data_IF_875310795323
#
_entry.id   IF_875310795323
#
_cell.length_a   1.000
_cell.length_b   1.000
_cell.length_c   1.000
_cell.angle_alpha   90.00
_cell.angle_beta   90.00
_cell.angle_gamma   90.00
#
_symmetry.space_group_name_H-M   'P 1'
#
loop_
_entity.id
_entity.type
_entity.pdbx_description
1 polymer ?
#
# COMPACT_ATOMS: atom_id res chain seq x y z
N UNK A 1 1.07 -19.85 17.70
CA UNK A 1 1.04 -18.23 17.93
C UNK A 1 -0.32 -18.17 17.09
N UNK A 2 -0.96 -17.02 17.57
CA UNK A 2 -1.81 -16.09 17.17
C UNK A 2 -1.88 -16.00 15.35
N UNK A 3 -2.67 -15.64 14.62
CA UNK A 3 -2.34 -14.72 13.52
C UNK A 3 -1.53 -13.27 13.93
N UNK A 4 -1.72 -12.61 15.15
CA UNK A 4 -1.80 -11.49 15.73
C UNK A 4 -0.12 -11.08 15.74
N UNK A 5 0.11 -12.54 16.91
CA UNK A 5 1.35 -12.60 16.89
C UNK A 5 2.53 -12.86 16.32
N UNK A 6 1.77 -13.63 15.50
CA UNK A 6 2.98 -13.98 14.32
C UNK A 6 3.21 -12.73 13.18
N UNK A 7 2.12 -12.15 12.59
CA UNK A 7 2.34 -10.81 12.19
C UNK A 7 3.16 -9.58 12.67
N UNK A 8 3.01 -9.59 13.92
CA UNK A 8 3.31 -8.86 14.17
C UNK A 8 5.22 -8.79 14.86
N UNK A 9 4.98 -10.41 15.04
CA UNK A 9 6.48 -11.05 15.33
C UNK A 9 7.47 -10.67 14.15
N UNK A 10 6.59 -10.34 12.79
CA UNK A 10 7.29 -10.54 11.69
C UNK A 10 7.64 -8.81 11.10
N UNK A 11 6.61 -8.12 12.13
CA UNK A 11 6.99 -6.54 11.63
C UNK A 11 8.10 -6.06 12.44
N UNK A 12 8.08 -6.55 13.82
CA UNK A 12 9.10 -6.27 14.59
C UNK A 12 10.49 -7.01 14.80
N UNK A 13 10.78 -8.33 13.93
CA UNK A 13 11.81 -8.91 13.57
C UNK A 13 12.08 -10.45 14.41
N UNK A 14 10.89 -10.14 15.59
CA UNK A 14 11.41 -11.25 16.43
C UNK A 14 10.84 -12.76 15.72
N UNK A 15 11.29 -13.41 16.70
CA UNK A 15 11.15 -15.02 15.76
C UNK A 15 9.59 -15.29 15.46
N UNK A 16 8.94 -16.32 14.94
CA UNK A 16 8.08 -16.69 14.57
C UNK A 16 7.46 -17.96 14.49
N UNK A 17 6.43 -18.52 14.31
CA UNK A 17 6.17 -20.09 14.46
C UNK A 17 6.10 -20.50 13.04
N UNK A 18 6.20 -19.59 11.74
CA UNK A 18 5.78 -19.96 10.21
C UNK A 18 5.49 -19.00 9.38
N UNK A 19 6.04 -18.50 8.48
CA UNK A 19 5.56 -17.95 7.10
C UNK A 19 3.98 -17.30 7.17
N UNK A 20 3.78 -16.11 7.78
CA UNK A 20 2.40 -15.56 7.50
C UNK A 20 1.88 -15.74 6.30
N UNK A 21 0.70 -16.03 5.98
CA UNK A 21 -0.43 -16.00 4.96
C UNK A 21 -1.32 -14.67 5.37
N UNK A 22 -1.33 -13.75 4.73
CA UNK A 22 -2.40 -12.79 5.07
C UNK A 22 -3.15 -12.10 4.31
N UNK A 23 -4.00 -11.54 3.94
CA UNK A 23 -4.87 -10.82 3.01
C UNK A 23 -5.63 -8.97 3.70
N UNK A 24 -5.31 -8.43 1.89
CA UNK A 24 -6.23 -7.23 2.53
C UNK A 24 -7.65 -7.66 3.21
N UNK A 25 -8.16 -6.96 4.11
CA UNK A 25 -9.60 -7.75 4.26
C UNK A 25 -10.36 -7.48 3.24
N UNK A 26 -11.09 -8.84 3.17
CA UNK A 26 -12.35 -8.48 2.29
C UNK A 26 -11.65 -8.56 0.90
N UNK A 27 -10.65 -8.52 0.15
CA UNK A 27 -10.09 -8.68 -1.23
C UNK A 27 -10.28 -9.22 -2.08
N UNK A 28 -10.21 -10.30 -2.08
CA UNK A 28 -10.26 -11.97 -2.63
C UNK A 28 -11.94 -12.00 -2.72
N UNK A 29 -12.18 -12.57 -1.23
CA UNK A 29 -13.23 -12.39 -1.03
C UNK A 29 -13.92 -12.13 0.59
N UNK A 30 -15.21 -12.10 1.31
CA UNK A 30 -15.33 -12.21 2.51
C UNK A 30 -14.45 -12.88 3.41
N UNK A 31 -14.23 -12.06 4.06
CA UNK A 31 -13.21 -13.25 5.33
C UNK A 31 -13.75 -14.31 6.12
N UNK A 32 -14.97 -14.57 6.31
CA UNK A 32 -15.65 -15.35 6.76
C UNK A 32 -15.42 -16.33 5.96
N UNK A 33 -15.99 -16.14 4.61
CA UNK A 33 -16.23 -16.97 3.07
C UNK A 33 -14.74 -18.02 3.11
N UNK A 34 -13.62 -17.48 3.12
CA UNK A 34 -12.26 -18.04 3.30
C UNK A 34 -11.90 -18.57 4.42
N UNK A 35 -12.15 -18.17 5.55
CA UNK A 35 -11.43 -18.91 6.60
C UNK A 35 -12.87 -20.33 7.23
N UNK A 36 -13.98 -20.43 6.14
CA UNK A 36 -14.61 -21.83 6.41
C UNK A 36 -13.79 -22.56 5.21
N UNK A 37 -12.80 -22.54 4.58
CA UNK A 37 -12.35 -23.48 3.82
C UNK A 37 -11.25 -23.45 4.24
N UNK A 38 -10.33 -22.85 4.34
CA UNK A 38 -8.80 -22.78 4.82
C UNK A 38 -8.34 -22.86 6.65
N UNK A 39 -9.66 -22.57 7.15
CA UNK A 39 -9.23 -22.08 8.58
C UNK A 39 -8.54 -20.81 9.39
N UNK A 40 -9.05 -20.37 10.33
CA UNK A 40 -9.22 -18.91 10.77
C UNK A 40 -7.54 -18.76 10.99
N UNK A 41 -7.14 -19.95 11.57
CA UNK A 41 -5.56 -19.67 11.95
C UNK A 41 -4.15 -19.71 11.10
N UNK A 42 -5.22 -20.09 9.49
CA UNK A 42 -4.25 -20.37 8.47
C UNK A 42 -3.78 -18.91 7.21
N UNK A 43 -4.83 -17.91 7.72
CA UNK A 43 -5.05 -16.59 7.62
C UNK A 43 -4.72 -15.42 7.56
N UNK A 44 -4.28 -14.39 7.97
CA UNK A 44 -4.19 -13.00 8.66
C UNK A 44 -4.82 -11.78 8.04
N UNK A 45 -5.27 -10.71 8.90
CA UNK A 45 -6.56 -9.96 7.77
C UNK A 45 -5.01 -8.08 8.00
N UNK A 46 -5.02 -7.68 7.19
CA UNK A 46 -4.71 -6.39 7.32
C UNK A 46 -5.97 -5.33 7.05
N UNK A 47 -5.87 -4.57 7.92
CA UNK A 47 -7.34 -3.42 7.51
C UNK A 47 -6.92 -2.18 7.34
N UNK A 48 -6.75 -1.92 6.33
CA UNK A 48 -6.01 -0.40 6.38
C UNK A 48 -6.86 0.68 6.89
N UNK A 49 -6.24 1.51 7.41
CA UNK A 49 -6.96 2.39 8.61
C UNK A 49 -5.43 3.68 8.57
N UNK A 50 -6.05 4.78 9.37
CA UNK A 50 -5.10 5.96 9.56
C UNK A 50 -5.46 6.30 11.07
N UNK A 51 -4.48 7.56 11.36
CA UNK A 51 -4.80 8.21 12.73
C UNK A 51 -5.07 10.01 12.52
N UNK A 52 -4.90 9.91 11.21
CA UNK A 52 -5.56 11.60 10.98
C UNK A 52 -6.74 11.40 10.21
N UNK A 53 -7.65 12.58 10.62
CA UNK A 53 -8.44 13.15 9.35
C UNK A 53 -7.71 14.08 8.68
N UNK A 54 -8.42 14.56 7.78
CA UNK A 54 -7.93 15.34 6.60
C UNK A 54 -9.67 16.89 6.39
N UNK A 55 -9.29 18.06 6.55
CA UNK A 55 -10.60 18.86 6.90
C UNK A 55 -10.31 19.52 6.02
N UNK A 56 -11.35 19.81 5.12
CA UNK A 56 -11.17 21.07 4.22
C UNK A 56 -12.23 22.16 3.58
N UNK A 57 -12.02 22.95 5.16
CA UNK A 57 -13.83 23.72 5.22
C UNK A 57 -14.14 23.87 4.36
N UNK A 58 -13.50 24.45 3.34
CA UNK A 58 -14.51 25.31 1.95
C UNK A 58 -14.19 24.75 0.63
N UNK A 59 -14.04 23.47 0.80
CA UNK A 59 -13.45 22.40 -0.16
C UNK A 59 -14.86 21.43 -0.16
N UNK A 60 -15.47 20.67 -1.03
CA UNK A 60 -16.73 19.59 -1.05
C UNK A 60 -16.09 18.93 -2.15
N UNK A 61 -16.27 17.22 -1.75
CA UNK A 61 -16.59 16.39 -2.92
C UNK A 61 -17.53 15.98 -3.00
N UNK A 62 -18.44 15.91 -4.74
CA UNK A 62 -19.90 15.77 -4.85
C UNK A 62 -19.35 14.61 -5.80
N UNK A 63 -20.01 13.28 -5.49
CA UNK A 63 -20.52 11.70 -6.60
C UNK A 63 -21.62 11.84 -6.92
N UNK A 64 -21.43 11.77 -8.39
CA UNK A 64 -22.70 11.33 -9.36
C UNK A 64 -22.58 9.58 -9.99
N UNK A 65 -23.20 8.97 -10.17
CA UNK A 65 -23.58 7.78 -10.80
C UNK A 65 -23.51 8.04 -12.34
N UNK A 66 -23.25 7.71 -13.12
CA UNK A 66 -22.76 7.93 -14.65
C UNK A 66 -22.60 6.52 -15.32
N UNK A 67 -23.23 6.86 -16.57
CA UNK A 67 -23.02 5.67 -17.59
C UNK A 67 -22.18 6.06 -19.05
N UNK A 68 -21.14 5.56 -19.16
CA UNK A 68 -20.61 6.13 -20.18
C UNK A 68 -20.33 4.87 -21.50
N UNK A 69 -20.35 4.88 -22.81
CA UNK A 69 -20.22 3.77 -23.35
C UNK A 69 -21.02 2.50 -23.32
N UNK A 70 -22.31 2.66 -22.32
CA UNK A 70 -22.63 1.17 -21.42
C UNK A 70 -22.13 1.03 -20.60
N UNK A 71 -20.84 1.38 -20.17
CA UNK A 71 -20.38 0.72 -18.69
C UNK A 71 -21.03 1.96 -17.52
N UNK A 72 -21.50 1.32 -16.43
CA UNK A 72 -21.78 1.98 -15.19
C UNK A 72 -20.65 2.62 -14.76
N UNK A 73 -20.45 3.72 -14.01
CA UNK A 73 -19.20 4.48 -13.51
C UNK A 73 -19.64 5.71 -12.40
N UNK A 74 -19.23 6.28 -11.68
CA UNK A 74 -19.01 7.66 -11.45
C UNK A 74 -18.35 8.69 -11.58
N UNK A 75 -18.75 9.96 -11.38
CA UNK A 75 -18.12 11.37 -11.46
C UNK A 75 -18.12 11.59 -10.40
N UNK A 76 -16.67 12.47 -9.68
CA UNK A 76 -16.58 12.95 -8.57
C UNK A 76 -16.07 14.18 -8.84
N UNK A 77 -16.59 14.97 -8.02
CA UNK A 77 -16.49 16.54 -8.40
C UNK A 77 -15.93 17.16 -7.15
N UNK A 78 -14.66 17.58 -7.25
CA UNK A 78 -14.08 18.65 -6.02
C UNK A 78 -14.75 20.19 -6.79
N UNK A 79 -14.98 20.70 -5.12
CA UNK A 79 -15.84 21.74 -5.48
C UNK A 79 -14.74 22.90 -4.98
N UNK A 80 -14.38 23.97 -5.20
CA UNK A 80 -13.42 24.50 -3.91
C UNK A 80 -13.85 26.31 -4.69
N UNK A 81 -13.42 27.33 -3.51
CA UNK A 81 -13.53 28.74 -3.85
C UNK A 81 -12.76 29.08 -5.38
N UNK A 82 -11.80 28.15 -6.06
CA UNK A 82 -11.14 28.81 -7.61
C UNK A 82 -11.77 27.78 -8.43
N UNK A 83 -12.92 27.26 -8.14
CA UNK A 83 -13.66 26.61 -9.12
C UNK A 83 -13.33 25.32 -8.98
N UNK A 84 -14.20 24.25 -10.16
CA UNK A 84 -14.45 22.79 -9.81
C UNK A 84 -13.75 22.23 -10.57
N UNK A 85 -12.91 20.64 -10.04
CA UNK A 85 -12.42 19.84 -10.87
C UNK A 85 -13.03 18.24 -10.56
N UNK A 86 -13.36 17.57 -11.98
CA UNK A 86 -13.73 16.27 -11.65
C UNK A 86 -13.19 14.93 -12.36
N UNK A 87 -12.93 14.23 -11.94
CA UNK A 87 -12.69 12.96 -12.40
C UNK A 87 -13.74 12.05 -13.04
N UNK A 88 -13.79 11.32 -13.96
CA UNK A 88 -14.61 10.20 -13.96
C UNK A 88 -13.94 8.90 -14.11
N UNK A 89 -14.72 7.85 -13.45
CA UNK A 89 -14.26 6.33 -13.09
C UNK A 89 -15.05 5.60 -13.68
N UNK A 90 -14.78 4.50 -14.70
CA UNK A 90 -15.73 3.25 -14.85
C UNK A 90 -15.45 2.07 -13.79
N UNK A 91 -16.79 1.15 -13.35
CA UNK A 91 -16.87 -0.01 -12.78
C UNK A 91 -16.07 -0.90 -13.94
N UNK A 92 -15.23 -1.64 -13.49
CA UNK A 92 -15.02 -2.70 -14.09
C UNK A 92 -16.20 -3.67 -13.36
N UNK A 93 -17.21 -4.63 -14.41
CA UNK A 93 -18.05 -5.58 -13.74
C UNK A 93 -17.48 -6.50 -13.28
N UNK A 94 -16.00 -7.12 -13.22
CA UNK A 94 -16.28 -8.72 -12.66
C UNK A 94 -16.03 -8.48 -11.30
N UNK A 95 -15.01 -7.05 -10.98
CA UNK A 95 -14.04 -7.33 -9.50
C UNK A 95 -15.11 -5.78 -8.97
N UNK A 96 -15.79 -5.13 -9.31
CA UNK A 96 -16.40 -3.88 -8.96
C UNK A 96 -15.29 -3.11 -8.78
N UNK A 97 -14.19 -3.34 -9.17
CA UNK A 97 -12.93 -2.03 -9.43
C UNK A 97 -13.38 -1.24 -10.35
N UNK A 98 -12.88 0.34 -9.70
CA UNK A 98 -13.19 1.20 -11.14
C UNK A 98 -11.74 2.18 -11.54
N UNK A 99 -11.76 2.18 -12.96
CA UNK A 99 -10.38 3.11 -13.64
C UNK A 99 -10.82 3.87 -13.94
N UNK A 100 -9.60 5.26 -13.86
CA UNK A 100 -9.94 6.42 -14.36
C UNK A 100 -10.50 6.75 -15.73
N UNK A 101 -11.19 7.30 -15.98
CA UNK A 101 -11.58 7.32 -17.55
C UNK A 101 -11.37 9.26 -17.96
N UNK A 102 -11.57 9.74 -16.66
CA UNK A 102 -10.23 11.33 -16.87
C UNK A 102 -10.01 11.08 -15.40
N UNK A 103 -8.77 12.20 -15.38
CA UNK A 103 -8.37 12.68 -14.28
C UNK A 103 -8.46 13.57 -14.24
N UNK A 104 -8.37 14.46 -12.67
CA UNK A 104 -8.87 15.78 -12.19
C UNK A 104 -8.10 16.93 -13.14
N UNK A 105 -7.20 17.03 -13.04
CA UNK A 105 -6.24 17.39 -13.50
C UNK A 105 -6.17 17.11 -15.49
N UNK A 106 -6.32 18.07 -16.25
CA UNK A 106 -6.37 18.31 -17.90
C UNK A 106 -5.28 19.02 -18.76
N UNK A 107 -5.48 19.86 -17.51
CA UNK A 107 -4.56 21.30 -18.25
C UNK A 107 -3.67 22.00 -17.07
N UNK A 108 -3.29 22.50 -16.95
CA UNK A 108 -1.90 23.12 -16.45
C UNK A 108 -2.63 24.21 -15.25
N UNK A 109 -3.51 25.31 -15.55
CA UNK A 109 -4.85 26.00 -15.05
C UNK A 109 -5.67 25.16 -13.88
N UNK A 110 -5.50 24.02 -14.02
CA UNK A 110 -6.79 22.96 -13.47
C UNK A 110 -5.94 22.80 -11.88
N UNK A 111 -4.46 23.17 -11.76
CA UNK A 111 -3.55 23.10 -10.40
C UNK A 111 -4.24 24.17 -9.66
N UNK A 112 -4.54 26.06 -10.28
CA UNK A 112 -5.06 26.43 -9.53
C UNK A 112 -5.95 26.07 -8.28
N UNK A 113 -7.23 25.38 -9.20
CA UNK A 113 -8.17 24.64 -8.13
C UNK A 113 -7.67 23.80 -6.89
N UNK A 114 -6.88 22.95 -7.64
CA UNK A 114 -5.99 22.03 -6.49
C UNK A 114 -5.29 22.37 -5.76
N UNK A 115 -4.55 23.68 -6.08
CA UNK A 115 -3.84 24.42 -4.51
C UNK A 115 -5.11 24.83 -3.76
N UNK A 116 -5.64 25.15 -4.39
CA UNK A 116 -6.93 25.52 -3.39
C UNK A 116 -7.16 24.52 -2.46
N UNK A 117 -7.46 23.22 -3.16
CA UNK A 117 -7.91 22.22 -2.14
C UNK A 117 -7.00 22.11 -0.85
N UNK A 118 -5.35 21.67 -1.69
CA UNK A 118 -4.24 21.30 -1.11
C UNK A 118 -4.16 22.67 0.33
N UNK A 119 -4.54 24.19 0.14
CA UNK A 119 -4.01 25.19 0.91
C UNK A 119 -5.51 25.10 2.33
N UNK A 120 -7.07 24.69 1.64
CA UNK A 120 -7.97 24.38 2.59
C UNK A 120 -6.98 23.28 3.74
N UNK A 121 -6.40 22.36 3.47
CA UNK A 121 -6.39 20.98 4.61
C UNK A 121 -5.89 21.17 5.32
N UNK A 122 -6.55 21.20 6.59
CA UNK A 122 -5.70 20.89 8.21
C UNK A 122 -5.94 19.43 8.38
N UNK A 123 -5.26 19.06 8.79
CA UNK A 123 -4.46 18.00 9.32
C UNK A 123 -5.01 17.98 11.12
N UNK A 124 -5.83 16.53 11.59
CA UNK A 124 -6.16 16.69 12.63
C UNK A 124 -5.57 14.70 13.30
N UNK A 125 -5.58 14.91 14.67
CA UNK A 125 -5.25 13.45 15.15
C UNK A 125 -6.62 13.01 15.06
N UNK A 126 -7.06 11.93 14.63
CA UNK A 126 -8.09 11.13 14.44
C UNK A 126 -8.01 8.99 14.94
N UNK A 127 -7.66 8.86 16.24
CA UNK A 127 -7.45 7.28 16.67
C UNK A 127 -9.24 6.79 16.45
N UNK A 128 -10.04 6.95 16.14
CA UNK A 128 -11.16 6.55 16.14
C UNK A 128 -11.11 5.50 15.66
N UNK A 129 -10.60 5.36 14.08
CA UNK A 129 -10.58 4.23 12.78
C UNK A 129 -9.98 2.77 13.66
N UNK A 130 -8.48 3.89 13.95
CA UNK A 130 -7.61 2.86 14.48
C UNK A 130 -8.01 1.61 15.51
N UNK A 131 -8.74 2.32 16.86
CA UNK A 131 -9.18 1.75 18.13
C UNK A 131 -10.01 0.76 17.33
N UNK A 132 -11.12 1.29 16.60
CA UNK A 132 -11.97 0.16 15.84
C UNK A 132 -11.72 -0.98 15.38
N UNK A 133 -10.42 -0.86 14.68
CA UNK A 133 -9.82 -2.10 13.64
C UNK A 133 -9.65 -2.82 14.35
N UNK A 134 -8.39 -2.85 15.74
CA UNK A 134 -7.67 -2.98 16.57
C UNK A 134 -8.59 -4.39 16.96
N UNK A 135 -9.66 -3.56 17.79
CA UNK A 135 -10.84 -3.97 18.71
C UNK A 135 -11.28 -5.31 17.66
N UNK A 136 -12.18 -5.15 16.27
CA UNK A 136 -12.54 -5.78 15.73
C UNK A 136 -11.77 -7.16 14.73
N UNK A 137 -10.13 -6.62 14.97
CA UNK A 137 -9.71 -7.76 14.24
C UNK A 137 -8.92 -9.26 15.44
N UNK A 138 -9.01 -7.92 16.16
CA UNK A 138 -8.80 -9.33 17.69
C UNK A 138 -7.14 -9.72 17.51
N UNK A 139 -7.13 -11.41 17.44
CA UNK A 139 -6.32 -12.27 17.44
C UNK A 139 -5.74 -12.21 15.73
N UNK A 140 -6.59 -12.13 14.89
CA UNK A 140 -6.61 -12.58 13.66
C UNK A 140 -5.80 -11.42 13.03
N UNK A 141 -5.19 -10.27 12.57
CA UNK A 141 -4.78 -9.75 12.12
C UNK A 141 -4.19 -8.45 12.83
N UNK A 142 -3.35 -7.72 11.84
CA UNK A 142 -3.00 -6.05 12.14
C UNK A 142 -3.56 -4.91 11.20
N UNK A 143 -3.80 -3.60 12.17
CA UNK A 143 -4.23 -2.50 11.56
C UNK A 143 -2.84 -1.86 10.42
N UNK A 144 -3.30 -1.79 9.02
CA UNK A 144 -2.52 -1.35 7.59
C UNK A 144 -2.34 0.30 8.09
N UNK A 145 -1.61 0.66 9.18
CA UNK A 145 -1.77 2.01 9.39
C UNK A 145 -0.76 2.89 8.49
N UNK A 146 -1.74 3.50 7.51
CA UNK A 146 -0.70 4.10 6.25
C UNK A 146 -0.76 6.27 6.84
N UNK A 147 0.25 6.61 5.77
CA UNK A 147 0.41 7.96 5.81
C UNK A 147 -0.77 8.03 4.09
N UNK A 148 -0.62 9.49 3.92
CA UNK A 148 -0.28 9.72 2.52
C UNK A 148 0.34 9.22 1.77
N UNK A 149 -0.15 8.83 0.48
CA UNK A 149 1.34 9.35 -0.83
C UNK A 149 2.36 10.10 -0.55
N UNK A 150 3.42 9.76 -1.68
CA UNK A 150 4.42 10.47 -1.77
C UNK A 150 3.64 11.41 -2.74
N UNK A 151 4.83 12.82 -2.42
CA UNK A 151 3.98 13.57 -3.51
C UNK A 151 3.64 13.25 -5.37
N UNK A 152 4.94 12.47 -5.44
CA UNK A 152 4.94 12.28 -7.10
C UNK A 152 3.87 10.95 -7.15
N UNK A 153 3.49 10.01 -6.63
CA UNK A 153 2.86 9.02 -5.93
C UNK A 153 1.33 9.51 -6.11
N UNK A 154 1.03 10.82 -5.74
CA UNK A 154 -0.23 11.34 -5.04
C UNK A 154 -0.77 11.52 -6.38
N UNK A 155 0.01 12.55 -6.87
CA UNK A 155 -0.21 13.17 -8.58
C UNK A 155 -1.07 12.03 -9.01
N UNK A 156 0.24 11.27 -9.79
CA UNK A 156 0.14 10.27 -10.39
C UNK A 156 -1.19 9.28 -9.93
N UNK A 157 -1.00 8.60 -9.10
CA UNK A 157 -2.45 7.97 -8.61
C UNK A 157 -3.39 8.34 -8.27
N UNK A 158 -3.65 9.65 -8.01
CA UNK A 158 -5.14 10.29 -7.60
C UNK A 158 -5.46 12.13 -8.49
N UNK A 159 -4.59 12.04 -9.03
CA UNK A 159 -4.78 13.64 -9.65
C UNK A 159 -4.62 14.22 -11.28
N UNK A 160 -3.80 13.49 -11.75
CA UNK A 160 -2.94 13.90 -12.77
C UNK A 160 -2.35 12.46 -13.74
N UNK A 161 -2.93 12.57 -14.77
CA UNK A 161 -2.79 11.07 -15.32
C UNK A 161 -0.98 10.92 -15.93
N UNK A 162 -0.45 9.66 -15.70
CA UNK A 162 1.33 9.76 -15.82
C UNK A 162 1.87 10.15 -17.10
N UNK A 163 1.45 10.15 -18.43
CA UNK A 163 1.44 11.30 -19.68
C UNK A 163 1.66 12.96 -19.26
N UNK A 164 0.87 13.38 -18.65
CA UNK A 164 0.80 14.97 -18.11
C UNK A 164 1.20 15.16 -17.46
N UNK A 165 1.44 14.53 -16.52
CA UNK A 165 2.72 14.22 -14.83
C UNK A 165 4.01 14.56 -15.80
N UNK A 166 4.21 13.78 -16.36
CA UNK A 166 6.22 13.97 -17.06
C UNK A 166 5.45 15.00 -17.57
N UNK A 167 5.04 15.39 -18.59
CA UNK A 167 5.23 16.52 -19.42
C UNK A 167 5.12 18.01 -18.40
N UNK A 168 4.08 18.38 -17.69
CA UNK A 168 3.99 19.21 -16.38
C UNK A 168 5.29 19.25 -15.46
N UNK A 169 5.96 18.11 -15.23
CA UNK A 169 7.27 18.65 -14.02
C UNK A 169 8.59 18.56 -15.01
N UNK A 170 8.65 18.20 -16.72
CA UNK A 170 10.08 18.78 -17.56
C UNK A 170 9.55 20.47 -17.69
N UNK A 171 8.27 20.53 -17.82
CA UNK A 171 7.72 21.75 -18.73
C UNK A 171 7.59 22.80 -17.57
N UNK A 172 6.89 22.37 -16.44
CA UNK A 172 6.36 23.80 -15.78
C UNK A 172 6.72 23.32 -14.25
N UNK A 173 7.87 23.19 -14.14
CA UNK A 173 8.63 23.05 -12.80
C UNK A 173 8.57 23.92 -11.57
N UNK A 174 8.50 25.29 -12.05
CA UNK A 174 8.09 26.35 -10.81
C UNK A 174 6.56 26.40 -10.51
N UNK A 175 5.73 25.46 -11.27
CA UNK A 175 4.26 25.53 -11.27
C UNK A 175 4.33 24.20 -9.94
N UNK A 176 4.94 22.81 -10.45
CA UNK A 176 4.68 21.68 -10.05
C UNK A 176 5.62 21.77 -8.41
N UNK A 177 6.89 22.37 -8.25
CA UNK A 177 7.15 22.83 -7.37
C UNK A 177 6.25 23.33 -6.32
N UNK A 178 6.09 24.20 -6.90
CA UNK A 178 4.86 24.97 -5.70
C UNK A 178 3.69 23.94 -5.36
N UNK A 179 2.91 22.78 -5.80
CA UNK A 179 2.11 22.21 -5.57
C UNK A 179 2.77 21.16 -5.10
N UNK A 180 4.22 20.86 -5.52
CA UNK A 180 4.62 19.67 -4.31
C UNK A 180 4.78 20.35 -3.37
N UNK A 181 5.30 21.48 -2.50
CA UNK A 181 5.38 21.96 -1.84
C UNK A 181 3.87 22.06 -0.92
N UNK A 182 2.56 22.61 -1.38
CA UNK A 182 1.44 22.20 -1.00
C UNK A 182 1.24 20.34 -0.30
N UNK A 183 1.34 19.68 -0.75
CA UNK A 183 1.33 18.27 -0.69
C UNK A 183 2.09 18.20 0.50
N UNK A 184 3.57 18.51 0.04
CA UNK A 184 4.53 18.30 1.68
C UNK A 184 3.64 18.73 3.11
N UNK A 185 3.31 20.13 3.11
CA UNK A 185 2.70 20.86 3.95
C UNK A 185 1.48 20.12 4.79
N UNK A 186 1.08 19.35 3.49
CA UNK A 186 -0.10 18.14 4.24
C UNK A 186 0.25 16.68 4.79
N UNK A 187 0.97 16.54 3.93
CA UNK A 187 1.92 15.54 4.30
C UNK A 187 2.61 15.05 5.67
N UNK A 188 3.57 16.08 5.88
CA UNK A 188 4.15 16.71 7.14
C UNK A 188 3.02 16.51 8.31
N UNK A 189 2.04 17.32 8.29
CA UNK A 189 0.74 17.32 8.74
C UNK A 189 0.14 15.83 9.45
N UNK A 190 -0.05 15.03 8.48
CA UNK A 190 -0.07 13.43 8.42
C UNK A 190 0.93 13.02 9.56
N UNK A 191 2.75 13.30 8.97
CA UNK A 191 3.47 12.85 10.24
C UNK A 191 3.53 13.13 11.68
N UNK A 192 3.36 14.75 11.51
CA UNK A 192 2.98 14.89 13.45
C UNK A 192 2.39 14.08 14.04
N UNK A 193 0.95 13.85 13.71
CA UNK A 193 -0.17 13.52 13.95
C UNK A 193 -0.41 11.77 14.29
N UNK A 194 0.81 11.23 13.49
CA UNK A 194 1.43 9.91 13.21
C UNK A 194 1.95 9.90 14.76
N UNK A 195 3.00 10.75 14.77
CA UNK A 195 4.42 10.44 15.89
C UNK A 195 3.67 11.19 17.04
N UNK A 196 2.55 11.74 17.09
CA UNK A 196 1.58 12.33 18.00
C UNK A 196 0.94 11.12 18.59
N UNK A 197 0.14 10.24 17.96
CA UNK A 197 -0.19 9.02 18.25
C UNK A 197 -0.01 8.27 18.57
N UNK A 198 1.96 7.55 18.17
CA UNK A 198 2.66 7.00 19.13
C UNK A 198 3.33 7.81 20.43
N UNK A 199 3.50 8.74 20.63
CA UNK A 199 3.62 8.90 21.90
C UNK A 199 2.90 8.83 22.71
N UNK A 200 1.41 8.96 22.29
CA UNK A 200 0.28 8.57 23.06
C UNK A 200 -0.21 6.96 23.13
N UNK A 201 0.82 5.93 22.58
CA UNK A 201 0.74 4.84 22.77
C UNK A 201 -0.64 4.34 22.11
N UNK A 202 -0.95 4.98 20.60
CA UNK A 202 -1.55 4.36 19.91
C UNK A 202 -1.15 2.58 19.45
N UNK A 203 -1.26 1.71 18.93
CA UNK A 203 -1.64 0.54 18.89
C UNK A 203 -0.84 0.15 17.48
N UNK A 204 0.08 1.10 16.83
CA UNK A 204 1.06 1.29 15.60
C UNK A 204 2.12 0.36 15.34
N UNK A 205 1.97 -0.87 14.92
CA UNK A 205 2.82 -1.94 14.69
C UNK A 205 3.86 -1.45 13.83
N UNK A 206 3.59 -0.80 12.36
CA UNK A 206 4.40 -0.09 11.41
C UNK A 206 3.72 1.24 10.91
N UNK A 207 3.88 1.78 10.28
CA UNK A 207 3.90 3.12 9.53
C UNK A 207 4.22 2.52 7.83
N UNK A 208 2.60 2.67 7.48
CA UNK A 208 3.25 1.90 5.43
C UNK A 208 2.71 3.62 4.76
N UNK A 209 3.81 3.80 3.61
CA UNK A 209 3.15 4.99 2.83
C UNK A 209 2.51 3.78 1.40
N UNK A 210 1.49 4.37 1.17
CA UNK A 210 0.81 3.59 0.34
C UNK A 210 0.84 3.83 -0.91
N UNK A 211 2.18 3.79 -1.58
CA UNK A 211 2.32 4.47 -2.71
C UNK A 211 2.08 3.11 -3.62
N UNK A 212 2.38 3.47 -4.69
CA UNK A 212 2.28 2.55 -6.14
C UNK A 212 3.95 2.51 -6.84
N UNK A 213 5.02 1.92 -6.21
CA UNK A 213 6.06 2.46 -6.63
C UNK A 213 6.54 1.10 -8.05
N UNK A 214 6.73 1.14 -8.90
CA UNK A 214 6.96 0.84 -10.09
C UNK A 214 8.35 2.02 -10.82
N UNK A 215 9.68 1.26 -11.07
CA UNK A 215 10.65 1.88 -12.08
C UNK A 215 10.50 2.89 -12.95
N UNK A 216 9.45 1.99 -14.01
CA UNK A 216 9.55 2.45 -15.52
C UNK A 216 8.35 3.83 -15.68
N UNK A 217 7.82 3.94 -14.27
CA UNK A 217 6.80 5.13 -14.29
C UNK A 217 7.42 6.00 -13.56
N UNK A 218 8.34 5.91 -12.60
CA UNK A 218 8.83 7.40 -11.61
C UNK A 218 10.40 7.35 -11.66
N UNK A 219 11.06 6.26 -12.44
CA UNK A 219 12.51 6.57 -12.19
C UNK A 219 13.12 6.63 -11.52
N UNK A 220 14.88 6.35 -11.07
CA UNK A 220 15.18 6.68 -9.54
C UNK A 220 15.44 8.46 -9.30
N UNK A 221 15.36 9.10 -10.27
CA UNK A 221 15.82 10.51 -10.12
C UNK A 221 14.19 11.09 -9.18
N UNK A 222 13.43 11.10 -9.41
CA UNK A 222 12.16 11.00 -8.93
C UNK A 222 11.89 10.61 -7.40
N UNK A 223 11.94 9.04 -7.86
CA UNK A 223 11.76 8.46 -6.75
C UNK A 223 12.70 9.08 -5.31
N UNK A 224 14.14 9.04 -5.90
CA UNK A 224 14.68 9.65 -4.50
C UNK A 224 14.58 11.27 -3.86
N UNK A 225 14.15 12.18 -5.21
CA UNK A 225 13.69 13.29 -4.73
C UNK A 225 11.89 13.47 -3.91
N UNK A 226 11.38 12.64 -4.29
CA UNK A 226 9.92 12.54 -3.71
C UNK A 226 9.47 11.57 -2.98
N UNK A 227 10.48 10.37 -3.05
CA UNK A 227 9.84 9.37 -2.02
C UNK A 227 10.70 9.02 -1.17
N UNK A 228 12.07 8.47 -1.33
CA UNK A 228 12.77 8.56 -0.28
C UNK A 228 12.89 9.88 0.78
N UNK A 229 13.46 10.83 -0.26
CA UNK A 229 12.78 11.99 1.22
C UNK A 229 12.21 12.20 2.14
N UNK A 230 10.85 11.90 1.57
CA UNK A 230 9.57 12.05 2.42
C UNK A 230 9.50 10.28 3.34
N UNK A 231 10.59 9.42 3.35
CA UNK A 231 10.63 8.30 3.80
C UNK A 231 11.54 8.68 5.03
N UNK A 232 13.05 9.35 4.65
CA UNK A 232 13.78 10.15 5.45
C UNK A 232 13.34 11.10 6.61
N UNK A 233 12.47 11.96 6.09
CA UNK A 233 11.61 13.03 7.01
C UNK A 233 10.98 11.98 8.19
N UNK A 234 9.91 11.06 7.74
CA UNK A 234 9.16 10.36 8.63
C UNK A 234 10.03 9.60 9.45
N UNK A 235 10.50 8.88 8.67
CA UNK A 235 11.65 8.05 9.78
C UNK A 235 12.48 8.80 10.99
N UNK A 236 13.12 10.41 10.53
CA UNK A 236 13.59 10.89 11.70
C UNK A 236 12.64 11.37 12.48
N UNK A 237 11.30 11.58 12.56
CA UNK A 237 10.28 12.39 13.13
C UNK A 237 9.92 10.98 13.63
N UNK A 238 9.85 9.52 13.25
CA UNK A 238 9.81 8.74 13.92
C UNK A 238 10.75 8.23 15.30
N UNK A 239 12.16 8.55 14.86
CA UNK A 239 13.49 8.24 15.84
C UNK A 239 12.83 9.04 16.92
N UNK A 240 12.66 10.35 16.62
CA UNK A 240 12.31 11.33 17.69
C UNK A 240 10.86 10.89 18.91
N UNK A 241 10.64 9.62 18.56
CA UNK A 241 9.00 9.49 19.79
C UNK A 241 10.08 8.27 20.79
N UNK A 242 11.08 7.98 20.36
CA UNK A 242 11.77 6.90 21.07
C UNK A 242 11.12 5.24 21.01
N UNK A 243 10.60 5.18 19.95
CA UNK A 243 9.63 3.91 19.31
C UNK A 243 10.06 3.11 18.71
N UNK A 244 10.31 1.80 18.75
CA UNK A 244 10.53 1.32 17.33
C UNK A 244 9.60 0.90 16.59
N UNK A 245 9.13 1.83 15.77
CA UNK A 245 8.28 1.85 14.76
C UNK A 245 8.64 2.11 13.16
N UNK A 246 8.50 0.46 12.55
CA UNK A 246 9.12 0.27 11.00
C UNK A 246 8.67 1.06 10.15
N UNK A 247 9.24 1.31 9.34
CA UNK A 247 8.57 1.84 8.03
C UNK A 247 8.27 1.46 6.88
N UNK A 248 7.19 1.10 6.35
CA UNK A 248 6.53 0.08 5.03
C UNK A 248 6.34 1.16 3.92
N UNK A 249 6.71 0.32 2.51
CA UNK A 249 6.17 0.78 1.18
C UNK A 249 5.33 0.21 0.72
N UNK A 250 4.15 0.34 0.16
CA UNK A 250 3.88 -0.39 -1.09
C UNK A 250 4.60 -0.08 -2.38
N UNK A 251 5.34 -1.22 -2.63
CA UNK A 251 6.09 -1.33 -3.99
C UNK A 251 5.47 -2.79 -4.88
N UNK A 252 4.27 -3.01 -5.50
CA UNK A 252 3.58 -3.55 -6.60
C UNK A 252 4.46 -3.45 -7.44
N UNK A 253 5.31 -3.06 -8.25
CA UNK A 253 5.61 -3.12 -9.49
C UNK A 253 7.16 -3.69 -9.54
N UNK A 254 7.63 -3.33 -11.09
CA UNK A 254 9.36 -3.39 -11.55
C UNK A 254 10.39 -2.32 -10.63
N UNK A 255 10.99 -2.93 -9.54
CA UNK A 255 11.66 -2.60 -8.68
C UNK A 255 13.39 -2.26 -9.00
N UNK A 256 14.07 -3.06 -10.18
CA UNK A 256 15.30 -3.67 -10.42
C UNK A 256 16.33 -1.81 -10.16
N UNK A 257 15.49 -1.26 -11.30
CA UNK A 257 16.19 0.51 -11.32
C UNK A 257 15.55 0.55 -10.28
N UNK A 258 15.09 0.80 -8.98
CA UNK A 258 15.17 1.66 -7.80
C UNK A 258 15.77 0.64 -6.74
N UNK A 259 16.54 -0.32 -6.39
CA UNK A 259 17.17 -1.21 -5.85
C UNK A 259 17.91 -0.66 -5.18
N UNK A 260 18.98 0.59 -5.57
CA UNK A 260 20.31 1.14 -5.08
C UNK A 260 19.70 2.20 -4.08
N UNK A 261 18.42 2.68 -4.57
CA UNK A 261 17.66 4.24 -3.71
C UNK A 261 16.64 3.18 -2.41
N UNK A 262 16.20 2.33 -2.98
CA UNK A 262 14.99 1.37 -1.86
C UNK A 262 16.55 1.15 -0.37
N UNK A 263 17.63 1.03 -1.13
CA UNK A 263 18.62 0.53 0.00
C UNK A 263 19.34 1.20 0.57
N UNK A 264 19.45 2.73 0.27
CA UNK A 264 20.04 3.40 0.90
C UNK A 264 18.73 4.40 1.49
N UNK A 265 17.30 3.73 1.39
CA UNK A 265 16.77 4.73 2.25
C UNK A 265 16.30 3.80 3.88
N UNK A 266 15.53 4.62 4.62
CA UNK A 266 15.19 3.92 5.62
C UNK A 266 13.92 3.33 6.17
N UNK A 267 13.34 2.47 4.91
CA UNK A 267 12.59 1.64 4.86
C UNK A 267 13.34 0.73 5.59
N UNK A 268 12.00 -0.47 6.19
CA UNK A 268 12.34 -1.67 6.91
C UNK A 268 11.03 -2.50 6.72
N UNK A 269 10.28 -2.33 5.42
CA UNK A 269 9.63 -3.27 5.01
C UNK A 269 9.00 -3.01 3.75
N UNK A 270 8.95 -4.04 2.63
CA UNK A 270 8.35 -3.31 1.50
C UNK A 270 6.62 -4.21 1.90
N UNK A 271 5.81 -3.42 1.19
CA UNK A 271 4.23 -4.36 1.18
C UNK A 271 3.94 -4.41 -0.30
N UNK A 272 3.18 -5.51 -0.64
CA UNK A 272 2.62 -5.82 -1.56
C UNK A 272 3.51 -5.82 -2.49
N UNK A 273 5.02 -5.88 -2.36
CA UNK A 273 6.10 -6.58 -3.68
C UNK A 273 5.78 -7.72 -4.40
N UNK A 274 5.51 -7.75 -5.57
CA UNK A 274 5.21 -8.36 -6.33
C UNK A 274 6.39 -9.15 -6.80
N UNK A 275 6.54 -10.49 -6.85
CA UNK A 275 8.09 -11.37 -7.46
C UNK A 275 7.78 -11.73 -8.79
N UNK A 276 8.85 -12.24 -9.80
CA UNK A 276 8.16 -12.95 -10.58
C UNK A 276 6.72 -14.19 -10.65
N UNK A 277 6.23 -14.49 -11.72
CA UNK A 277 6.61 -14.36 -12.52
C UNK A 277 5.87 -12.66 -13.22
N UNK A 278 5.25 -12.20 -11.71
CA UNK A 278 4.59 -11.00 -12.79
C UNK A 278 5.66 -9.30 -12.46
N UNK A 279 6.46 -9.44 -11.68
CA UNK A 279 7.64 -8.35 -11.41
C UNK A 279 9.19 -8.54 -11.56
N UNK A 280 9.86 -7.95 -11.81
CA UNK A 280 11.08 -8.15 -12.04
C UNK A 280 12.01 -8.81 -10.39
N UNK A 281 11.38 -8.49 -9.27
CA UNK A 281 12.58 -8.30 -8.30
C UNK A 281 11.53 -10.17 -7.26
N UNK A 282 12.32 -10.78 -7.68
CA UNK A 282 12.30 -12.31 -6.65
C UNK A 282 12.56 -12.02 -5.09
N UNK A 283 11.91 -13.37 -4.19
CA UNK A 283 12.30 -13.11 -2.84
C UNK A 283 14.04 -12.96 -2.78
N UNK A 284 14.50 -14.50 -3.72
CA UNK A 284 15.71 -14.90 -3.23
C UNK A 284 16.75 -13.12 -3.88
N UNK A 285 16.56 -12.51 -4.66
CA UNK A 285 17.12 -11.31 -4.93
C UNK A 285 16.98 -10.23 -4.01
N UNK A 286 15.93 -9.89 -3.48
CA UNK A 286 15.67 -8.97 -2.25
C UNK A 286 16.04 -9.51 -0.92
N UNK A 287 15.97 -10.81 -0.83
CA UNK A 287 16.60 -11.45 0.35
C UNK A 287 17.83 -11.09 0.44
N UNK A 288 19.16 -11.22 -0.48
CA UNK A 288 20.53 -10.68 -0.84
C UNK A 288 20.92 -9.61 -0.68
N UNK A 289 20.04 -8.30 -1.31
CA UNK A 289 20.02 -7.10 -1.70
C UNK A 289 19.78 -6.40 -0.32
N UNK A 290 18.66 -6.83 0.49
CA UNK A 290 17.91 -5.95 1.17
C UNK A 290 18.27 -6.72 2.54
N UNK A 291 18.97 -7.42 3.13
CA UNK A 291 19.23 -8.27 4.54
C UNK A 291 18.74 -7.89 5.59
N UNK A 292 17.80 -6.58 5.88
CA UNK A 292 16.99 -6.16 7.04
C UNK A 292 16.07 -5.88 6.55
N UNK A 293 15.51 -6.18 4.90
CA UNK A 293 13.80 -5.85 4.81
C UNK A 293 13.12 -6.68 5.21
N UNK A 294 11.58 -6.57 5.58
CA UNK A 294 10.63 -7.39 5.47
C UNK A 294 9.79 -7.52 4.79
N UNK A 295 9.54 -8.74 3.92
CA UNK A 295 9.39 -8.90 2.68
C UNK A 295 7.65 -9.62 2.47
N UNK A 296 6.63 -8.06 2.29
CA UNK A 296 5.09 -8.60 2.59
C UNK A 296 4.79 -9.10 0.99
N UNK A 297 5.44 -10.32 0.96
CA UNK A 297 5.03 -10.59 -0.78
C UNK A 297 4.22 -10.77 -1.17
N UNK A 298 3.41 -10.18 -2.29
CA UNK A 298 2.10 -10.28 -3.02
C UNK A 298 2.18 -11.67 -3.88
N UNK A 299 1.46 -12.64 -3.24
CA UNK A 299 1.35 -13.56 -3.94
C UNK A 299 0.94 -13.91 -5.77
N UNK A 300 1.91 -14.17 -6.65
CA UNK A 300 1.85 -13.63 -8.24
C UNK A 300 0.21 -13.68 -8.05
N UNK A 301 -0.18 -12.99 -8.98
CA UNK A 301 -1.38 -12.53 -9.26
C UNK A 301 -1.72 -13.41 -10.55
N UNK A 302 -1.54 -13.69 -11.62
CA UNK A 302 -1.06 -14.41 -12.42
C UNK A 302 -1.55 -16.22 -12.33
N UNK A 303 -0.40 -16.53 -11.01
CA UNK A 303 -0.37 -17.92 -10.96
C UNK A 303 -1.56 -18.27 -10.18
N UNK A 304 -2.71 -17.43 -9.69
CA UNK A 304 -3.94 -17.78 -8.79
C UNK A 304 -4.66 -18.63 -10.54
N UNK A 305 -4.12 -18.21 -11.61
CA UNK A 305 -5.40 -18.83 -12.82
C UNK A 305 -4.76 -20.19 -12.97
N UNK A 306 -3.34 -20.79 -12.15
CA UNK A 306 -2.64 -21.84 -12.45
C UNK A 306 -3.60 -22.98 -12.16
N UNK A 307 -3.14 -24.28 -11.94
CA UNK A 307 -3.55 -25.52 -11.16
C UNK A 307 -2.65 -25.89 -9.93
N UNK A 308 -3.76 -26.45 -8.82
CA UNK A 308 -3.08 -26.39 -8.01
C UNK A 308 -1.46 -26.69 -7.78
N UNK A 309 -0.86 -28.03 -8.24
CA UNK A 309 0.51 -27.88 -8.55
C UNK A 309 1.26 -26.68 -8.66
N UNK A 310 0.85 -26.43 -10.03
CA UNK A 310 1.75 -24.88 -10.05
C UNK A 310 1.45 -24.02 -9.17
N UNK A 311 0.57 -23.48 -8.17
CA UNK A 311 0.85 -22.64 -7.11
C UNK A 311 1.28 -23.07 -5.75
N UNK A 312 1.61 -24.79 -5.71
CA UNK A 312 2.04 -25.29 -4.90
C UNK A 312 3.44 -24.86 -5.06
N UNK A 313 3.77 -25.40 -6.31
CA UNK A 313 5.41 -25.12 -6.68
C UNK A 313 6.18 -23.96 -6.92
N UNK A 314 5.00 -23.09 -6.98
CA UNK A 314 5.31 -21.10 -6.63
C UNK A 314 5.16 -20.95 -5.40
N UNK A 315 4.78 -21.41 -4.13
CA UNK A 315 4.80 -21.30 -3.10
C UNK A 315 5.70 -21.79 -2.44
N UNK A 316 6.27 -23.16 -2.60
CA UNK A 316 7.53 -23.65 -2.22
C UNK A 316 8.37 -22.85 -2.78
N UNK A 317 8.51 -22.44 -3.93
CA UNK A 317 9.98 -21.11 -4.36
C UNK A 317 9.97 -20.34 -3.38
N UNK A 318 8.75 -19.48 -3.42
CA UNK A 318 8.31 -18.22 -2.63
C UNK A 318 9.43 -18.79 -1.10
N UNK A 319 8.99 -19.99 -0.27
CA UNK A 319 9.48 -20.68 0.78
C UNK A 319 10.85 -20.98 0.98
N UNK A 320 11.25 -21.40 0.03
CA UNK A 320 12.53 -21.48 -0.39
C UNK A 320 13.29 -20.45 -0.12
N UNK A 321 13.09 -19.63 -1.15
CA UNK A 321 13.76 -18.37 -1.34
C UNK A 321 13.95 -17.20 -0.10
N UNK A 322 13.02 -17.38 0.75
CA UNK A 322 13.02 -16.26 1.99
C UNK A 322 12.39 -17.21 3.55
N UNK A 323 11.47 -18.09 3.07
CA UNK A 323 10.67 -18.50 4.43
C UNK A 323 11.32 -18.81 5.34
N UNK A 324 12.54 -19.08 5.75
CA UNK A 324 13.60 -19.59 6.59
C UNK A 324 14.61 -18.00 7.11
N UNK A 325 14.14 -17.30 6.80
CA UNK A 325 15.04 -16.07 7.00
C UNK A 325 13.87 -15.32 8.09
N UNK A 326 13.24 -15.40 8.39
CA UNK A 326 11.95 -15.14 9.50
C UNK A 326 11.42 -13.86 8.78
N UNK A 327 11.74 -13.20 7.81
CA UNK A 327 11.42 -11.61 7.34
C UNK A 327 10.29 -12.03 6.33
N UNK A 328 9.97 -12.89 5.88
CA UNK A 328 8.77 -12.95 4.61
C UNK A 328 7.99 -13.76 5.22
N UNK A 329 6.12 -12.67 4.42
CA UNK A 329 5.17 -12.71 4.50
C UNK A 329 4.75 -12.96 2.98
N UNK A 330 3.47 -14.31 2.98
CA UNK A 330 2.95 -14.09 1.86
C UNK A 330 2.46 -13.53 1.57
N UNK A 331 1.19 -12.37 1.00
CA UNK A 331 -0.23 -11.93 0.99
C UNK A 331 -0.82 -12.29 -0.06
N UNK A 332 -1.99 -11.75 -0.02
CA UNK A 332 -2.81 -11.16 -0.99
C UNK A 332 -3.46 -9.45 -1.09
N UNK A 333 -2.53 -9.07 -2.09
CA UNK A 333 -2.61 -7.67 -1.42
C UNK A 333 -3.25 -7.26 -3.06
N UNK A 334 -3.50 -7.97 -4.00
CA UNK A 334 -3.90 -7.68 -5.54
C UNK A 334 -5.15 -8.84 -5.72
N UNK A 335 -5.67 -7.93 -6.45
CA UNK A 335 -7.50 -8.36 -6.95
C UNK A 335 -7.16 -9.98 -7.22
N UNK A 336 -7.81 -10.99 -6.71
CA UNK A 336 -7.64 -12.51 -7.41
C UNK A 336 -8.72 -12.59 -8.00
N UNK A 337 -8.63 -13.49 -9.50
CA UNK A 337 -9.76 -13.88 -10.21
C UNK A 337 -10.82 -13.78 -9.21
N UNK A 338 -12.17 -14.07 -9.68
CA UNK A 338 -13.48 -14.37 -8.89
C UNK A 338 -13.44 -16.15 -8.97
N UNK A 339 -13.47 -16.83 -7.79
CA UNK A 339 -14.01 -18.35 -7.36
C UNK A 339 -12.50 -18.48 -7.59
N UNK A 340 -11.76 -17.84 -7.67
CA UNK A 340 -10.23 -19.23 -8.25
C UNK A 340 -9.64 -19.11 -6.74
N UNK A 341 -10.05 -18.43 -5.74
CA UNK A 341 -9.33 -18.28 -3.96
C UNK A 341 -9.57 -19.54 -3.39
N UNK A 342 -10.94 -20.42 -4.10
CA UNK A 342 -11.04 -21.81 -3.39
C UNK A 342 -9.91 -22.77 -4.09
N UNK A 343 -9.57 -22.86 -5.06
CA UNK A 343 -8.20 -23.85 -5.13
C UNK A 343 -6.85 -22.75 -4.96
N UNK A 344 -6.73 -21.60 -4.75
CA UNK A 344 -5.50 -21.03 -4.80
C UNK A 344 -4.70 -21.20 -3.39
N UNK A 345 -5.99 -20.69 -2.65
CA UNK A 345 -6.17 -20.44 -0.82
C UNK A 345 -5.48 -21.79 -0.60
N UNK A 346 -6.06 -22.66 -0.68
CA UNK A 346 -5.92 -24.42 0.39
C UNK A 346 -4.50 -24.93 -0.74
N UNK A 347 -4.35 -24.59 -1.81
CA UNK A 347 -2.93 -24.90 -1.87
C UNK A 347 -1.75 -24.18 -1.25
N UNK A 348 -1.62 -22.63 -1.46
CA UNK A 348 -0.61 -22.11 -0.98
C UNK A 348 -0.62 -22.48 0.92
N UNK A 349 -2.04 -22.35 2.07
CA UNK A 349 -2.08 -22.79 2.94
C UNK A 349 -1.35 -23.90 3.15
N UNK A 350 -1.74 -25.21 2.38
CA UNK A 350 -1.50 -26.37 3.23
C UNK A 350 0.26 -26.82 2.73
N UNK A 351 0.54 -25.62 1.66
CA UNK A 351 2.29 -25.64 1.59
C UNK A 351 2.83 -25.35 2.99
N UNK A 352 2.58 -24.27 2.67
CA UNK A 352 2.82 -23.36 3.67
C UNK A 352 3.09 -24.12 5.70
N UNK A 353 2.18 -24.85 5.61
CA UNK A 353 1.74 -25.61 6.90
C UNK A 353 2.82 -26.95 6.83
N UNK A 354 3.29 -27.42 5.27
CA UNK A 354 3.91 -28.44 4.85
C UNK A 354 5.20 -27.81 5.25
N UNK A 355 5.79 -26.91 4.94
CA UNK A 355 6.89 -26.45 4.92
C UNK A 355 7.49 -26.25 6.66
N UNK A 356 6.43 -25.93 7.67
CA UNK A 356 7.01 -25.76 9.27
C UNK A 356 7.70 -25.02 9.13
N UNK A 357 8.65 -25.24 10.60
CA UNK A 357 9.92 -24.66 11.00
C UNK A 357 10.76 -25.63 11.08
N UNK A 358 11.42 -26.16 10.01
CA UNK A 358 12.77 -26.80 10.03
C UNK A 358 13.86 -26.46 11.09
N UNK A 359 14.06 -27.54 12.55
CA UNK A 359 14.85 -26.92 13.35
C UNK A 359 16.41 -26.77 13.01
N UNK A 360 16.87 -25.40 13.31
CA UNK A 360 17.94 -25.42 13.24
C UNK A 360 18.92 -26.14 13.52
#
# INVERSE_FOLDING_TARGET
MTMRERMLALAQGRPHDRVPFVQYSGLAAPNEAIWSVIGRENMGLLVWTGVHALDAPNCRFVREDIVRGGRPGFRHTLITPEGSLYEERLIEPAYGTSAAACHYIKEPEDYRILMAYFRDIRVRLDCEGLYRVVRELGDDGLPHVSVSRTPYQQLWVQWVCLSDLCIHLAELPDLMEEVISEIERVQRGIFRVVCEAIRGDAPIPYVDFPDNITAPAIGDANFRRYCVRAYDELAGMLADTGRDVPLFVHADGDLKALWQAIAESPLRGLDSMSPPPDNDTSVAEAVAHWPWMRLCVNFPSSVHLAGPDAIRLCTEKLLEEGGRTGRLQIQISENVPADVWRVSFPAITSTIAAFGVSPH
#
